data_IF_362132432273
#
_entry.id   IF_362132432273
#
_cell.length_a   1.000
_cell.length_b   1.000
_cell.length_c   1.000
_cell.angle_alpha   90.00
_cell.angle_beta   90.00
_cell.angle_gamma   90.00
#
_symmetry.space_group_name_H-M   'P 1'
#
loop_
_entity.id
_entity.type
_entity.pdbx_description
1 polymer ?
#
# COMPACT_ATOMS: atom_id res chain seq x y z
N UNK A 1 73.19 42.04 -31.51
CA UNK A 1 72.04 43.35 -31.34
C UNK A 1 70.81 42.64 -31.75
N UNK A 2 70.05 41.82 -31.30
CA UNK A 2 68.79 41.31 -31.77
C UNK A 2 67.76 41.88 -31.10
N UNK A 3 66.99 42.38 -32.07
CA UNK A 3 65.15 43.03 -31.60
C UNK A 3 64.07 42.34 -31.24
N UNK A 4 63.68 42.67 -30.69
CA UNK A 4 62.68 41.70 -29.82
C UNK A 4 61.45 42.26 -30.44
N UNK A 5 60.75 41.81 -31.00
CA UNK A 5 58.89 41.67 -31.54
C UNK A 5 58.07 40.64 -30.23
N UNK A 6 57.43 42.01 -30.42
CA UNK A 6 56.26 42.19 -29.23
C UNK A 6 54.86 41.42 -30.32
N UNK A 7 53.90 40.57 -29.12
CA UNK A 7 53.25 39.99 -30.07
C UNK A 7 51.95 40.56 -29.13
N UNK A 8 51.08 41.08 -29.71
CA UNK A 8 49.67 41.30 -28.84
C UNK A 8 48.73 40.23 -28.98
N UNK A 9 48.48 40.05 -27.42
CA UNK A 9 47.16 38.98 -27.52
C UNK A 9 46.18 39.91 -27.57
N UNK A 10 45.00 39.60 -28.23
CA UNK A 10 43.69 40.36 -28.32
C UNK A 10 43.00 39.64 -26.86
N UNK A 11 42.30 40.63 -25.56
CA UNK A 11 41.39 39.72 -25.42
C UNK A 11 39.72 39.86 -25.64
N UNK A 12 39.12 38.36 -26.00
CA UNK A 12 38.13 38.91 -26.03
C UNK A 12 37.27 39.06 -24.99
N UNK A 13 35.89 39.90 -24.63
CA UNK A 13 35.23 40.00 -23.62
C UNK A 13 34.17 38.72 -23.80
N UNK A 14 33.99 38.41 -22.49
CA UNK A 14 32.94 37.07 -21.98
C UNK A 14 32.20 38.26 -21.38
N UNK A 15 31.00 37.82 -22.15
CA UNK A 15 29.96 39.04 -21.64
C UNK A 15 29.44 38.06 -20.53
N UNK A 16 28.56 39.34 -19.64
CA UNK A 16 28.54 39.14 -18.24
C UNK A 16 27.47 38.64 -18.08
N UNK A 17 27.11 37.26 -17.77
CA UNK A 17 25.75 36.62 -17.36
C UNK A 17 24.85 37.25 -16.35
N UNK A 18 23.46 38.05 -16.64
CA UNK A 18 23.04 38.34 -15.49
C UNK A 18 22.68 37.27 -14.70
N UNK A 19 23.94 37.55 -13.38
CA UNK A 19 23.45 36.99 -12.58
C UNK A 19 21.85 37.09 -11.89
N UNK A 20 21.16 36.20 -11.61
CA UNK A 20 20.04 35.70 -10.76
C UNK A 20 20.23 36.18 -9.43
N UNK A 21 18.75 37.63 -8.87
CA UNK A 21 19.16 37.44 -7.40
C UNK A 21 18.86 36.27 -6.63
N UNK A 22 19.42 35.81 -6.16
CA UNK A 22 19.82 34.39 -5.37
C UNK A 22 18.34 34.56 -4.13
N UNK A 23 18.46 35.51 -2.99
CA UNK A 23 17.06 36.00 -2.36
C UNK A 23 15.78 35.81 -2.85
N UNK A 24 15.84 36.27 -4.33
CA UNK A 24 14.24 36.28 -5.17
C UNK A 24 14.00 35.12 -5.60
N UNK A 25 14.72 33.85 -5.54
CA UNK A 25 14.84 32.45 -5.74
C UNK A 25 14.41 31.51 -4.87
N UNK A 26 15.02 31.76 -3.91
CA UNK A 26 14.59 31.23 -2.53
C UNK A 26 13.52 31.79 -2.07
N UNK A 27 12.90 33.15 -2.05
CA UNK A 27 11.37 33.47 -1.99
C UNK A 27 10.04 32.74 -2.97
N UNK A 28 10.73 32.54 -3.93
CA UNK A 28 9.79 32.29 -5.37
C UNK A 28 9.84 30.26 -4.62
N UNK A 29 10.48 29.51 -4.49
CA UNK A 29 10.76 28.20 -3.80
C UNK A 29 9.88 27.98 -2.46
N UNK A 30 9.88 28.59 -1.61
CA UNK A 30 9.79 28.64 -0.12
C UNK A 30 7.73 29.22 -0.37
N UNK A 31 7.88 29.89 -1.26
CA UNK A 31 5.72 30.62 -1.70
C UNK A 31 5.35 29.20 -2.29
N UNK A 32 5.98 28.87 -3.53
CA UNK A 32 5.48 27.43 -4.62
C UNK A 32 5.36 25.74 -3.24
N UNK A 33 6.29 25.93 -2.81
CA UNK A 33 6.27 24.84 -1.52
C UNK A 33 5.29 25.07 -0.70
N UNK A 34 5.12 26.74 0.13
CA UNK A 34 3.64 26.34 0.71
C UNK A 34 2.57 26.48 0.17
N UNK A 35 2.20 26.72 -0.97
CA UNK A 35 1.07 26.32 -2.23
C UNK A 35 0.44 24.90 -2.38
N UNK A 36 2.14 24.15 -2.55
CA UNK A 36 1.76 22.69 -2.75
C UNK A 36 1.20 22.09 -1.62
N UNK A 37 1.89 22.32 -0.64
CA UNK A 37 1.79 21.83 1.10
C UNK A 37 0.00 22.16 1.37
N UNK A 38 -0.50 23.21 1.02
CA UNK A 38 -1.50 23.75 1.11
C UNK A 38 -2.61 22.76 0.25
N UNK A 39 -2.45 23.17 -1.09
CA UNK A 39 -2.89 22.01 -2.02
C UNK A 39 -2.95 20.71 -1.58
N UNK A 40 -2.12 19.92 -1.29
CA UNK A 40 -2.04 19.03 -0.75
C UNK A 40 -2.49 18.21 0.46
N UNK A 41 -2.69 19.14 1.52
CA UNK A 41 -3.67 19.08 2.39
C UNK A 41 -5.34 19.50 2.39
N UNK A 42 -5.52 20.05 1.25
CA UNK A 42 -7.11 20.57 0.56
C UNK A 42 -7.56 19.02 -0.18
N UNK A 43 -6.43 18.76 -1.04
CA UNK A 43 -6.92 17.03 -1.17
C UNK A 43 -6.85 16.00 -0.80
N UNK A 44 -6.29 15.87 0.49
CA UNK A 44 -6.55 14.98 1.57
C UNK A 44 -7.95 14.02 1.51
N UNK A 45 -8.97 14.64 1.40
CA UNK A 45 -9.95 14.13 1.60
C UNK A 45 -10.43 13.23 0.23
N UNK A 46 -9.59 13.22 -0.58
CA UNK A 46 -9.96 12.48 -1.61
C UNK A 46 -8.93 11.62 -1.86
N UNK A 47 -7.52 11.23 -1.37
CA UNK A 47 -6.40 10.45 -1.00
C UNK A 47 -6.38 9.39 -0.29
N UNK A 48 -7.51 9.54 1.04
CA UNK A 48 -7.57 8.98 2.05
C UNK A 48 -8.81 7.61 1.81
N UNK A 49 -8.72 6.38 1.65
CA UNK A 49 -9.70 5.47 1.34
C UNK A 49 -10.48 5.69 2.50
N UNK A 50 -11.85 5.35 2.59
CA UNK A 50 -13.17 6.12 3.66
C UNK A 50 -12.42 4.71 4.82
N UNK A 51 -11.63 5.49 6.07
CA UNK A 51 -11.31 4.90 6.88
C UNK A 51 -12.61 5.04 8.05
N UNK A 52 -12.28 3.71 8.84
CA UNK A 52 -12.98 3.31 9.65
C UNK A 52 -13.26 4.52 10.82
N UNK A 53 -14.24 5.35 11.01
CA UNK A 53 -13.82 6.19 12.24
C UNK A 53 -14.75 5.68 13.50
N UNK A 54 -14.01 6.07 14.42
CA UNK A 54 -14.21 5.20 16.02
C UNK A 54 -15.25 6.30 16.69
N UNK A 55 -16.02 5.74 17.57
CA UNK A 55 -16.58 6.91 18.62
C UNK A 55 -15.14 7.52 19.43
N UNK A 56 -15.31 8.96 19.80
CA UNK A 56 -15.14 9.82 20.64
C UNK A 56 -15.00 9.05 22.04
N UNK A 57 -13.92 9.11 22.57
CA UNK A 57 -13.95 8.56 23.95
C UNK A 57 -14.91 9.29 25.12
N UNK A 58 -15.34 10.47 24.77
CA UNK A 58 -16.72 10.93 25.48
C UNK A 58 -17.91 10.61 25.07
N UNK A 59 -18.21 10.17 24.46
CA UNK A 59 -19.38 9.14 24.03
C UNK A 59 -19.64 7.20 24.97
N UNK A 60 -18.26 7.27 24.53
CA UNK A 60 -17.91 5.50 25.34
C UNK A 60 -18.86 5.65 26.85
N UNK A 61 -19.61 4.95 27.56
CA UNK A 61 -19.89 4.68 28.71
C UNK A 61 -19.12 3.88 29.93
N UNK A 62 -18.94 4.18 30.96
CA UNK A 62 -18.49 3.21 32.03
C UNK A 62 -18.93 1.64 31.92
N UNK A 63 -18.09 1.13 32.33
CA UNK A 63 -18.40 -0.58 32.10
C UNK A 63 -18.94 -1.05 30.98
N UNK A 64 -18.59 -0.43 29.61
CA UNK A 64 -18.29 -0.95 28.41
C UNK A 64 -17.43 -1.62 27.65
N UNK A 65 -17.47 -2.50 26.88
CA UNK A 65 -16.65 -3.06 26.22
C UNK A 65 -17.00 -3.34 24.54
N UNK A 66 -16.05 -3.23 23.90
CA UNK A 66 -16.38 -3.93 22.42
C UNK A 66 -15.89 -2.91 21.13
N UNK A 67 -16.22 -2.84 20.05
CA UNK A 67 -15.97 -2.33 18.85
C UNK A 67 -16.55 -0.85 18.60
N UNK A 68 -15.97 0.59 18.64
CA UNK A 68 -17.07 1.78 19.02
C UNK A 68 -16.88 2.01 17.42
N UNK A 69 -17.35 2.09 16.37
CA UNK A 69 -17.38 2.59 15.01
C UNK A 69 -18.71 3.91 15.00
N UNK A 70 -18.33 4.77 14.30
CA UNK A 70 -19.17 6.00 13.71
C UNK A 70 -18.94 5.58 12.65
N UNK A 71 -18.38 5.48 11.51
CA UNK A 71 -18.25 4.69 10.26
C UNK A 71 -18.18 3.23 9.94
N UNK A 72 -18.45 2.22 9.38
CA UNK A 72 -18.73 0.75 9.51
C UNK A 72 -18.51 0.83 8.01
N UNK A 73 -18.37 1.71 6.75
CA UNK A 73 -18.29 0.94 5.84
C UNK A 73 -17.18 1.26 5.26
N UNK A 74 -16.75 0.13 4.60
CA UNK A 74 -15.26 -0.33 4.08
C UNK A 74 -15.20 -0.37 2.23
N UNK A 75 -14.37 -0.22 1.54
CA UNK A 75 -14.26 -1.16 0.33
C UNK A 75 -14.06 -1.91 0.06
N UNK A 76 -14.15 -3.36 -0.74
CA UNK A 76 -13.80 -4.56 -1.50
C UNK A 76 -12.06 -4.21 -1.99
N UNK A 77 -10.89 -5.34 -1.36
CA UNK A 77 -9.76 -5.43 -1.40
C UNK A 77 -9.00 -4.46 -0.31
N UNK A 78 -9.81 -3.29 0.04
CA UNK A 78 -8.99 -2.39 0.97
C UNK A 78 -8.62 -3.29 2.15
N UNK A 79 -7.50 -3.21 2.96
CA UNK A 79 -6.85 -3.66 4.13
C UNK A 79 -7.77 -2.39 5.62
N UNK A 80 -8.18 -3.18 6.49
CA UNK A 80 -8.53 -2.25 7.66
C UNK A 80 -8.64 -3.10 8.83
N UNK A 81 -8.55 -1.48 9.70
CA UNK A 81 -8.21 -1.81 11.17
C UNK A 81 -9.44 -2.18 12.17
N UNK A 82 -9.88 -2.88 13.11
CA UNK A 82 -10.87 -2.56 14.12
C UNK A 82 -10.38 -2.79 15.67
N UNK A 83 -10.46 -1.55 16.70
CA UNK A 83 -10.05 -1.54 17.59
C UNK A 83 -11.15 -2.05 18.78
N UNK A 84 -10.10 -3.23 19.38
CA UNK A 84 -11.13 -3.71 20.08
C UNK A 84 -11.05 -2.38 21.46
N UNK A 85 -11.33 -1.93 22.17
CA UNK A 85 -11.77 -1.35 23.43
C UNK A 85 -12.42 -1.95 24.85
N UNK A 86 -12.06 -1.14 26.27
CA UNK A 86 -12.71 -1.19 27.37
C UNK A 86 -12.74 -0.28 27.92
N UNK A 87 -13.49 0.39 28.38
CA UNK A 87 -13.92 1.75 29.24
C UNK A 87 -14.59 1.44 30.83
N UNK A 88 -13.58 1.20 31.56
CA UNK A 88 -13.91 1.16 33.04
C UNK A 88 -13.80 2.38 33.99
N UNK A 89 -15.03 2.46 34.93
CA UNK A 89 -14.35 3.61 36.23
C UNK A 89 -13.02 3.97 36.41
N UNK A 90 -12.86 5.32 36.43
CA UNK A 90 -11.19 5.73 36.60
C UNK A 90 -10.74 5.40 38.23
N UNK A 91 -11.88 4.62 38.83
CA UNK A 91 -11.06 4.31 40.00
C UNK A 91 -10.99 2.61 40.55
N UNK A 92 -11.63 2.05 38.93
CA UNK A 92 -11.15 0.79 38.88
C UNK A 92 -9.96 0.27 38.21
N UNK A 93 -9.75 -0.88 38.33
CA UNK A 93 -8.11 -1.15 37.58
C UNK A 93 -8.35 -2.55 37.07
N UNK A 94 -7.87 -2.75 36.11
CA UNK A 94 -7.98 -4.61 35.57
C UNK A 94 -6.62 -4.67 35.12
N UNK A 95 -6.40 -6.30 35.57
CA UNK A 95 -4.79 -6.75 35.23
C UNK A 95 -5.06 -7.99 34.39
N UNK A 96 -6.51 -8.19 33.25
CA UNK A 96 -6.67 -9.52 32.79
C UNK A 96 -7.52 -9.39 31.77
N UNK A 97 -7.47 -9.69 30.89
CA UNK A 97 -9.04 -9.45 29.86
C UNK A 97 -9.14 -10.87 29.13
N UNK A 98 -10.45 -11.16 29.02
CA UNK A 98 -10.61 -12.49 27.61
C UNK A 98 -11.69 -12.52 26.80
N UNK A 99 -11.82 -11.91 25.86
CA UNK A 99 -13.06 -12.04 25.08
C UNK A 99 -12.89 -13.34 23.50
N UNK A 100 -14.11 -13.60 23.00
CA UNK A 100 -14.22 -14.15 21.91
C UNK A 100 -15.48 -13.65 21.06
N UNK A 101 -14.50 -13.30 19.60
CA UNK A 101 -15.17 -12.76 18.45
C UNK A 101 -15.29 -13.55 17.33
N UNK A 102 -16.71 -13.40 16.98
CA UNK A 102 -17.10 -14.26 16.04
C UNK A 102 -17.14 -13.35 14.51
N UNK A 103 -16.49 -13.54 13.68
CA UNK A 103 -16.47 -12.90 12.58
C UNK A 103 -17.52 -13.03 11.46
N UNK A 104 -18.04 -14.01 11.54
CA UNK A 104 -19.81 -14.09 10.32
C UNK A 104 -19.22 -13.87 9.13
N UNK A 105 -18.51 -14.77 8.84
CA UNK A 105 -18.03 -14.47 7.28
C UNK A 105 -16.79 -13.09 6.91
N UNK A 106 -16.70 -12.54 7.70
CA UNK A 106 -15.64 -11.67 7.82
C UNK A 106 -13.87 -12.30 7.97
N UNK A 107 -12.80 -12.30 6.57
CA UNK A 107 -11.65 -13.21 6.57
C UNK A 107 -10.82 -11.88 7.25
N UNK A 108 -9.52 -12.87 7.90
CA UNK A 108 -8.16 -11.84 8.40
C UNK A 108 -7.54 -11.48 7.41
N UNK A 109 -6.75 -10.29 6.91
CA UNK A 109 -5.99 -10.35 6.43
C UNK A 109 -4.78 -11.19 5.60
N UNK A 110 -4.34 -11.93 6.90
CA UNK A 110 -3.39 -12.71 6.99
C UNK A 110 -3.85 -13.75 8.29
N UNK A 111 -2.54 -14.81 8.70
CA UNK A 111 -2.44 -15.95 9.22
C UNK A 111 -2.59 -14.68 10.85
N UNK A 112 -3.69 -15.48 11.86
CA UNK A 112 -3.78 -14.95 13.27
C UNK A 112 -3.41 -14.08 13.84
N UNK A 113 -2.08 -14.58 13.78
CA UNK A 113 -0.58 -13.96 14.87
C UNK A 113 -0.32 -12.54 14.47
N UNK A 114 -0.17 -12.19 13.05
CA UNK A 114 0.14 -11.27 11.86
C UNK A 114 -1.86 -9.77 12.46
N UNK A 115 -2.20 -10.76 12.19
CA UNK A 115 -3.48 -9.80 11.86
C UNK A 115 -3.64 -9.46 13.01
N UNK A 116 -3.83 -9.77 14.21
CA UNK A 116 -4.30 -9.14 15.77
C UNK A 116 -3.26 -9.28 16.67
N UNK A 117 -3.08 -7.91 17.27
CA UNK A 117 -2.20 -7.17 17.89
C UNK A 117 -2.48 -6.65 19.36
N UNK A 118 -2.22 -7.04 20.27
CA UNK A 118 -2.19 -6.69 21.53
C UNK A 118 -1.87 -5.26 21.88
N UNK A 119 -2.41 -4.82 22.32
CA UNK A 119 -2.28 -3.20 22.83
C UNK A 119 -2.08 -2.90 24.28
N UNK A 120 -2.41 -4.02 25.29
CA UNK A 120 -1.95 -3.60 26.04
C UNK A 120 -0.60 -3.15 27.01
N UNK A 121 0.55 -3.94 25.82
CA UNK A 121 1.87 -3.94 26.87
C UNK A 121 2.26 -4.81 28.01
N UNK A 122 1.05 -6.14 28.21
CA UNK A 122 1.09 -6.65 29.17
C UNK A 122 1.86 -8.13 28.43
N UNK A 123 3.00 -8.56 29.42
CA UNK A 123 4.13 -9.74 28.66
C UNK A 123 3.94 -11.09 29.75
N UNK A 124 3.10 -11.15 30.59
CA UNK A 124 3.23 -12.37 31.47
C UNK A 124 2.09 -13.35 30.91
N UNK A 125 1.00 -12.64 30.12
CA UNK A 125 0.38 -14.05 29.42
C UNK A 125 -0.34 -13.60 28.25
N UNK A 126 -0.45 -13.85 26.87
CA UNK A 126 -0.85 -13.95 26.11
C UNK A 126 -1.32 -15.02 25.16
N UNK A 127 -2.55 -15.39 24.87
CA UNK A 127 -3.09 -15.95 23.88
C UNK A 127 -4.01 -15.96 23.01
N UNK A 128 -3.48 -15.94 21.43
CA UNK A 128 -4.54 -15.27 20.79
C UNK A 128 -4.26 -16.42 19.95
N UNK A 129 -5.60 -16.67 19.60
CA UNK A 129 -6.25 -18.41 18.50
C UNK A 129 -7.67 -18.05 17.62
N UNK A 130 -6.82 -18.04 16.71
CA UNK A 130 -8.35 -17.93 15.22
C UNK A 130 -8.67 -19.15 14.69
N UNK A 131 -9.73 -19.73 15.16
CA UNK A 131 -10.09 -20.89 14.51
C UNK A 131 -11.78 -21.11 14.66
N UNK A 132 -12.25 -21.82 13.87
CA UNK A 132 -13.67 -21.88 13.28
C UNK A 132 -14.20 -20.69 12.76
N UNK A 133 -13.24 -19.23 12.78
CA UNK A 133 -14.22 -17.95 12.52
C UNK A 133 -14.71 -17.33 13.81
N UNK A 134 -13.52 -17.37 14.52
CA UNK A 134 -13.57 -16.96 16.43
C UNK A 134 -12.37 -16.79 16.57
N UNK A 135 -12.25 -15.30 17.06
CA UNK A 135 -10.90 -14.38 17.60
C UNK A 135 -11.10 -14.80 19.03
N UNK A 136 -10.63 -16.07 19.58
CA UNK A 136 -10.22 -16.06 21.27
C UNK A 136 -8.92 -15.36 21.48
N UNK A 137 -9.01 -14.43 22.51
CA UNK A 137 -7.78 -13.21 23.14
C UNK A 137 -8.15 -13.74 24.76
N UNK A 138 -6.95 -13.56 25.25
CA UNK A 138 -6.89 -14.05 26.67
C UNK A 138 -5.54 -13.17 26.94
N UNK A 139 -5.61 -12.07 27.74
CA UNK A 139 -4.07 -11.59 28.27
C UNK A 139 -4.44 -11.53 29.81
N UNK A 140 -3.28 -10.81 30.30
CA UNK A 140 -3.05 -10.66 31.94
C UNK A 140 -1.82 -10.29 31.68
N UNK A 141 -1.83 -9.49 33.06
CA UNK A 141 -0.34 -8.94 33.61
C UNK A 141 -0.14 -9.55 35.28
N UNK A 142 0.81 -9.61 35.76
CA UNK A 142 0.87 -9.75 37.66
C UNK A 142 1.78 -8.27 38.04
N UNK A 143 2.31 -7.36 37.10
CA UNK A 143 2.61 -6.02 37.27
C UNK A 143 1.34 -5.53 37.63
N UNK A 144 1.37 -4.68 39.11
CA UNK A 144 0.79 -3.47 39.19
C UNK A 144 0.95 -2.45 38.48
N UNK A 145 1.92 -1.94 38.21
CA UNK A 145 2.14 -0.90 37.13
C UNK A 145 1.85 -0.82 36.03
N UNK A 146 1.20 -2.25 35.28
CA UNK A 146 1.16 -2.28 34.16
C UNK A 146 -0.60 -2.44 34.14
N UNK A 147 -1.51 -1.96 35.34
CA UNK A 147 -3.20 -1.84 35.48
C UNK A 147 -3.64 -1.21 34.43
N UNK A 148 -4.64 -1.19 33.67
CA UNK A 148 -5.40 -0.33 33.15
C UNK A 148 -6.70 -0.05 33.86
N UNK A 149 -7.32 1.46 33.18
CA UNK A 149 -8.43 1.92 33.69
C UNK A 149 -8.64 2.93 33.34
N UNK A 150 -10.28 3.31 33.16
CA UNK A 150 -10.52 4.63 32.01
C UNK A 150 -10.96 3.32 30.77
N UNK A 151 -10.69 4.73 29.86
CA UNK A 151 -10.63 4.22 28.26
C UNK A 151 -9.48 3.55 27.80
N UNK A 152 -9.16 2.30 27.27
CA UNK A 152 -7.96 1.74 27.04
C UNK A 152 -7.88 1.01 25.86
N UNK A 153 -7.17 0.72 25.16
CA UNK A 153 -7.08 -0.03 23.82
C UNK A 153 -6.74 -1.26 24.15
N UNK A 154 -7.71 -2.73 24.18
CA UNK A 154 -7.21 -4.26 24.25
C UNK A 154 -6.66 -4.72 23.30
N UNK A 155 -6.57 -4.85 21.82
CA UNK A 155 -6.32 -5.21 20.74
C UNK A 155 -6.96 -4.43 19.15
N UNK A 156 -5.64 -4.82 18.31
CA UNK A 156 -5.97 -3.98 17.12
C UNK A 156 -6.32 -5.07 15.80
N UNK A 157 -7.12 -5.26 14.82
CA UNK A 157 -7.53 -6.80 14.24
C UNK A 157 -7.38 -6.48 12.86
N UNK A 158 -6.79 -6.47 12.54
CA UNK A 158 -6.85 -6.39 10.57
C UNK A 158 -7.16 -7.25 9.55
N UNK A 159 -8.59 -6.70 8.82
CA UNK A 159 -9.47 -7.78 8.16
C UNK A 159 -8.49 -6.56 6.53
N UNK A 160 -9.05 -8.09 5.85
CA UNK A 160 -9.20 -7.02 4.29
C UNK A 160 -10.00 -8.15 3.76
N UNK A 161 -10.91 -8.02 3.11
CA UNK A 161 -12.14 -8.69 2.97
C UNK A 161 -12.39 -8.18 1.17
N UNK A 162 -12.72 -9.46 -0.04
CA UNK A 162 -13.08 -9.41 -0.95
C UNK A 162 -13.79 -9.50 -1.56
N UNK A 163 -15.09 -9.74 -0.79
CA UNK A 163 -16.14 -9.79 -0.87
C UNK A 163 -17.33 -8.82 -0.51
N UNK A 164 -18.43 -8.31 -1.54
CA UNK A 164 -19.02 -7.46 -0.78
C UNK A 164 -20.58 -7.94 -0.17
N UNK A 165 -20.33 -7.18 1.42
CA UNK A 165 -21.28 -7.65 1.83
C UNK A 165 -21.42 -7.41 3.77
N UNK A 166 -22.45 -7.40 4.78
CA UNK A 166 -22.81 -6.80 6.09
C UNK A 166 -22.25 -8.15 6.47
N UNK A 167 -21.47 -7.98 7.66
CA UNK A 167 -20.61 -8.44 8.43
C UNK A 167 -20.98 -8.03 9.76
N UNK A 168 -21.87 -9.12 10.36
CA UNK A 168 -22.07 -8.61 11.70
C UNK A 168 -20.78 -9.62 12.68
N UNK A 169 -20.18 -8.62 13.71
CA UNK A 169 -19.08 -8.70 14.44
C UNK A 169 -20.21 -9.41 15.85
N UNK A 170 -19.69 -10.68 16.14
CA UNK A 170 -20.49 -10.48 17.23
C UNK A 170 -19.47 -11.11 18.73
N UNK A 171 -19.17 -9.99 19.88
CA UNK A 171 -18.65 -10.95 21.16
C UNK A 171 -19.72 -11.99 21.48
N UNK A 172 -19.05 -13.34 21.40
CA UNK A 172 -19.96 -14.27 22.47
C UNK A 172 -19.52 -14.53 23.79
N UNK A 173 -18.36 -13.93 24.19
CA UNK A 173 -17.93 -13.81 25.66
C UNK A 173 -17.22 -12.70 25.93
N UNK A 174 -17.09 -11.42 27.10
CA UNK A 174 -16.10 -10.73 27.10
C UNK A 174 -15.70 -10.29 28.22
N UNK A 175 -15.15 -10.95 29.22
CA UNK A 175 -14.75 -10.58 30.40
C UNK A 175 -13.03 -9.50 30.97
N UNK A 176 -14.11 -8.61 31.58
CA UNK A 176 -12.30 -8.03 32.42
C UNK A 176 -12.67 -8.03 33.91
N UNK A 177 -11.25 -8.67 33.89
CA UNK A 177 -11.16 -9.25 35.37
C UNK A 177 -10.17 -8.00 36.54
N UNK A 178 -10.52 -8.07 37.64
CA UNK A 178 -9.75 -6.93 39.04
C UNK A 178 -9.70 -8.00 39.82
N UNK A 179 -7.53 -8.16 39.74
CA UNK A 179 -7.31 -9.11 40.69
C UNK A 179 -7.25 -8.59 42.48
N UNK A 180 -8.33 -7.43 42.76
CA UNK A 180 -8.11 -7.39 44.39
C UNK A 180 -9.51 -7.32 44.85
N UNK A 181 -10.36 -8.75 43.94
CA UNK A 181 -11.81 -8.98 44.09
C UNK A 181 -11.44 -10.37 43.38
N UNK A 182 -12.52 -11.29 44.37
CA UNK A 182 -12.75 -12.54 43.13
C UNK A 182 -13.24 -12.36 42.06
N UNK A 183 -12.85 -12.82 40.87
CA UNK A 183 -13.17 -12.80 39.78
C UNK A 183 -14.28 -12.04 39.49
N UNK A 184 -14.95 -11.45 39.39
CA UNK A 184 -16.38 -10.38 39.26
C UNK A 184 -16.13 -9.51 37.84
N UNK A 185 -16.77 -10.45 36.76
CA UNK A 185 -16.67 -9.38 35.27
C UNK A 185 -17.01 -8.10 35.83
N UNK A 186 -15.92 -7.12 35.71
CA UNK A 186 -16.52 -5.65 35.44
C UNK A 186 -17.52 -5.06 34.02
N UNK A 187 -17.50 -5.80 33.10
CA UNK A 187 -18.34 -5.79 31.68
C UNK A 187 -19.52 -6.19 32.44
N UNK A 188 -20.60 -5.64 31.89
CA UNK A 188 -22.15 -6.87 32.26
C UNK A 188 -22.16 -6.97 30.58
N UNK A 189 -23.02 -8.07 30.40
CA UNK A 189 -23.51 -8.69 29.12
C UNK A 189 -23.72 -7.74 28.12
N UNK A 190 -25.07 -6.52 28.74
CA UNK A 190 -25.58 -5.37 28.14
C UNK A 190 -24.36 -3.89 28.14
N UNK A 191 -23.20 -4.23 28.03
CA UNK A 191 -22.41 -3.30 28.00
C UNK A 191 -21.54 -3.44 26.99
N UNK A 192 -21.91 -5.03 26.46
CA UNK A 192 -21.01 -5.02 25.16
C UNK A 192 -21.67 -4.83 23.93
N UNK A 193 -21.12 -4.12 23.14
CA UNK A 193 -20.83 -3.53 21.51
C UNK A 193 -20.29 -3.99 20.85
N UNK A 194 -21.18 -4.73 19.29
CA UNK A 194 -21.09 -5.84 18.80
C UNK A 194 -21.56 -5.11 17.49
N UNK A 195 -20.25 -4.81 16.47
CA UNK A 195 -20.38 -3.51 15.39
C UNK A 195 -21.18 -4.45 13.92
N UNK A 196 -21.59 -4.17 13.24
CA UNK A 196 -21.78 -4.69 11.47
C UNK A 196 -20.84 -3.79 11.00
N UNK A 197 -20.00 -4.37 9.75
CA UNK A 197 -19.07 -3.83 9.02
C UNK A 197 -20.18 -3.82 7.79
N UNK A 198 -20.25 -3.03 6.93
CA UNK A 198 -20.53 -2.99 5.33
C UNK A 198 -19.51 -3.31 4.68
N UNK A 199 -19.30 -3.72 3.77
CA UNK A 199 -18.18 -3.81 2.65
C UNK A 199 -18.75 -3.61 1.57
N UNK A 200 -18.57 -2.71 0.78
CA UNK A 200 -18.77 -2.00 -0.40
C UNK A 200 -18.03 -2.19 -1.34
N UNK A 201 -18.64 -2.89 -2.95
CA UNK A 201 -17.74 -2.21 -3.77
C UNK A 201 -17.07 -0.78 -4.56
N UNK A 202 -15.74 -0.56 -4.64
CA UNK A 202 -15.53 0.24 -4.96
C UNK A 202 -16.52 0.95 -6.41
N UNK A 203 -17.76 2.03 -6.45
CA UNK A 203 -18.32 2.58 -7.47
C UNK A 203 -17.15 3.04 -8.53
N UNK A 204 -16.82 1.99 -8.94
CA UNK A 204 -16.31 2.37 -10.44
C UNK A 204 -17.28 3.28 -10.81
N UNK A 205 -16.63 4.77 -11.15
CA UNK A 205 -17.51 5.75 -11.63
C UNK A 205 -18.35 4.88 -13.12
N UNK A 206 -19.67 4.86 -12.98
CA UNK A 206 -19.95 4.12 -13.84
C UNK A 206 -19.91 6.16 -15.24
N UNK A 207 -18.76 4.59 -16.00
CA UNK A 207 -18.31 5.74 -17.29
C UNK A 207 -20.33 6.61 -17.70
N UNK A 208 -20.27 7.60 -17.83
CA UNK A 208 -21.37 8.35 -18.25
C UNK A 208 -21.86 6.87 -19.34
N UNK A 209 -22.52 6.73 -19.49
CA UNK A 209 -22.66 5.57 -20.65
C UNK A 209 -24.29 6.25 -21.11
N UNK A 210 -23.76 7.01 -22.21
CA UNK A 210 -25.07 7.90 -22.73
C UNK A 210 -25.85 6.61 -22.75
N UNK A 211 -27.58 7.07 -22.38
CA UNK A 211 -28.51 6.81 -22.16
C UNK A 211 -28.87 6.34 -23.50
N UNK A 212 -28.78 4.95 -23.42
CA UNK A 212 -28.87 3.73 -24.80
C UNK A 212 -30.25 4.58 -26.06
N UNK A 213 -29.96 5.30 -26.94
CA UNK A 213 -30.64 5.95 -27.77
C UNK A 213 -30.67 7.78 -28.00
N UNK A 214 -28.77 8.34 -27.52
CA UNK A 214 -28.30 9.56 -27.73
C UNK A 214 -27.97 9.31 -29.10
N UNK A 215 -28.72 9.58 -30.04
CA UNK A 215 -28.25 10.00 -31.58
C UNK A 215 -27.13 10.89 -31.14
N UNK A 216 -25.81 10.44 -31.62
CA UNK A 216 -24.87 11.17 -31.44
C UNK A 216 -24.80 12.31 -33.20
N UNK A 217 -25.02 13.42 -33.16
CA UNK A 217 -24.78 14.50 -34.19
C UNK A 217 -23.27 14.92 -34.46
N UNK A 218 -22.49 14.81 -33.59
CA UNK A 218 -20.88 15.40 -33.32
C UNK A 218 -20.18 14.44 -32.85
N UNK A 219 -18.85 14.31 -32.61
CA UNK A 219 -17.75 13.73 -31.73
C UNK A 219 -17.77 13.92 -30.35
N UNK A 220 -18.20 15.22 -30.44
CA UNK A 220 -18.29 15.73 -28.60
C UNK A 220 -19.60 15.87 -27.85
N UNK A 221 -20.50 14.70 -29.09
CA UNK A 221 -21.67 13.98 -28.14
C UNK A 221 -21.47 12.63 -27.69
N UNK A 222 -19.96 12.27 -28.08
CA UNK A 222 -19.46 10.85 -27.85
C UNK A 222 -18.99 10.72 -26.74
N UNK A 223 -18.68 11.77 -25.91
CA UNK A 223 -17.37 11.87 -24.65
C UNK A 223 -17.98 10.39 -23.62
N UNK A 224 -16.84 9.88 -23.73
CA UNK A 224 -16.69 8.61 -22.78
C UNK A 224 -16.10 8.92 -21.47
N UNK A 225 -15.58 10.19 -21.24
CA UNK A 225 -14.59 10.65 -20.34
C UNK A 225 -13.27 9.75 -20.17
N UNK A 226 -12.84 9.25 -21.13
CA UNK A 226 -11.11 8.71 -21.57
C UNK A 226 -10.78 8.83 -22.28
N UNK A 227 -9.63 9.88 -21.55
CA UNK A 227 -8.61 10.38 -22.02
C UNK A 227 -8.14 9.59 -23.23
N UNK A 228 -7.75 8.06 -23.46
CA UNK A 228 -7.13 6.80 -24.28
C UNK A 228 -8.02 6.57 -24.85
N UNK A 229 -9.42 6.86 -25.52
CA UNK A 229 -10.21 6.72 -26.43
C UNK A 229 -10.17 7.87 -27.65
N UNK A 230 -10.69 7.95 -28.66
CA UNK A 230 -10.93 9.19 -29.58
C UNK A 230 -12.70 8.61 -29.78
N UNK A 231 -13.16 10.01 -29.24
CA UNK A 231 -14.84 9.61 -29.47
C UNK A 231 -15.11 10.26 -31.19
N UNK A 232 -15.52 8.82 -31.77
CA UNK A 232 -15.86 9.02 -33.15
C UNK A 232 -17.69 8.79 -33.07
N UNK A 233 -18.24 10.19 -33.54
CA UNK A 233 -20.03 9.53 -34.31
C UNK A 233 -20.17 9.46 -35.66
N UNK A 234 -20.48 7.92 -35.77
CA UNK A 234 -20.38 7.61 -37.21
C UNK A 234 -22.15 7.28 -37.24
N UNK A 235 -23.07 7.32 -37.94
CA UNK A 235 -24.20 7.03 -38.66
C UNK A 235 -24.95 6.82 -37.66
N UNK A 236 -24.99 8.27 -36.37
CA UNK A 236 -25.63 8.73 -35.06
C UNK A 236 -24.95 7.67 -33.84
N UNK A 237 -23.93 6.88 -34.50
CA UNK A 237 -23.86 5.82 -33.44
C UNK A 237 -22.39 6.42 -33.17
N UNK A 238 -22.07 6.05 -32.06
CA UNK A 238 -20.88 6.59 -31.23
C UNK A 238 -19.99 5.59 -31.20
N UNK A 239 -18.61 5.42 -31.48
CA UNK A 239 -17.48 4.42 -31.39
C UNK A 239 -16.53 5.63 -30.45
N UNK A 240 -15.44 4.55 -30.06
CA UNK A 240 -14.41 4.91 -29.01
C UNK A 240 -13.53 4.34 -29.22
N UNK A 241 -12.68 4.03 -30.23
CA UNK A 241 -11.25 3.54 -30.87
C UNK A 241 -9.91 4.39 -29.34
N UNK A 242 -9.31 3.20 -29.29
CA UNK A 242 -8.46 3.20 -28.76
C UNK A 242 -7.25 4.11 -28.77
N UNK A 243 -6.76 5.09 -28.68
CA UNK A 243 -5.44 5.72 -29.17
C UNK A 243 -4.52 4.85 -29.38
N UNK A 244 -3.11 4.92 -30.14
CA UNK A 244 -2.61 3.88 -30.63
C UNK A 244 -1.46 3.99 -29.24
N UNK A 245 -1.29 4.84 -28.61
CA UNK A 245 0.06 4.92 -27.94
C UNK A 245 -0.35 4.70 -26.57
N UNK A 246 -1.72 4.07 -26.08
CA UNK A 246 -2.23 4.05 -24.75
C UNK A 246 -3.16 2.73 -24.49
N UNK A 247 -3.23 2.19 -23.33
CA UNK A 247 -4.01 0.96 -23.04
C UNK A 247 -5.24 1.18 -22.12
N UNK A 248 -6.34 0.59 -22.12
CA UNK A 248 -7.42 0.83 -21.61
C UNK A 248 -7.65 -0.61 -20.64
N UNK A 249 -6.82 -0.49 -19.28
CA UNK A 249 -6.84 -1.75 -18.49
C UNK A 249 -7.56 -1.78 -17.28
N UNK A 250 -8.71 -2.27 -17.35
CA UNK A 250 -9.37 -2.09 -15.84
C UNK A 250 -10.46 -0.28 -15.90
N UNK A 251 -10.90 -0.09 -17.06
CA UNK A 251 -11.80 0.81 -16.75
C UNK A 251 -10.61 2.02 -17.30
N UNK A 252 -8.86 2.08 -16.89
CA UNK A 252 -7.92 3.20 -16.43
C UNK A 252 -7.10 3.45 -17.90
N UNK A 253 -7.12 4.29 -18.39
CA UNK A 253 -6.20 4.72 -19.18
C UNK A 253 -4.97 4.88 -18.95
N UNK A 254 -3.42 4.04 -19.27
CA UNK A 254 -2.51 4.53 -19.53
C UNK A 254 -1.76 4.34 -20.72
N UNK A 255 -0.96 5.47 -20.50
CA UNK A 255 0.44 5.64 -21.49
C UNK A 255 1.11 4.27 -21.89
N UNK A 256 1.42 4.06 -23.40
CA UNK A 256 2.51 2.97 -23.61
C UNK A 256 3.93 2.85 -22.37
N UNK A 257 4.45 1.81 -21.98
CA UNK A 257 5.42 1.96 -21.16
C UNK A 257 4.98 2.14 -19.88
N UNK A 258 3.64 2.18 -19.35
CA UNK A 258 3.68 3.01 -18.12
C UNK A 258 3.36 1.46 -16.93
N UNK A 259 4.05 1.31 -15.98
CA UNK A 259 4.28 0.30 -15.28
C UNK A 259 2.80 -0.07 -14.17
N UNK A 260 2.86 -0.98 -14.04
CA UNK A 260 1.93 -1.44 -13.37
C UNK A 260 2.02 -0.92 -11.36
N UNK A 261 1.54 -0.55 -10.40
CA UNK A 261 1.99 0.05 -9.28
C UNK A 261 2.45 -1.34 -7.91
N UNK A 262 1.08 -2.14 -8.35
CA UNK A 262 1.12 -3.53 -7.48
C UNK A 262 2.19 -4.73 -7.83
N UNK A 263 2.92 -4.47 -9.16
CA UNK A 263 3.42 -6.01 -9.71
C UNK A 263 4.37 -5.14 -10.81
N UNK A 264 5.55 -4.95 -10.58
CA UNK A 264 6.65 -4.17 -11.61
C UNK A 264 7.03 -4.69 -12.70
N UNK A 265 6.66 -5.93 -12.52
CA UNK A 265 6.83 -7.05 -13.64
C UNK A 265 5.58 -7.07 -14.75
N UNK A 266 4.70 -5.89 -14.82
CA UNK A 266 3.85 -5.71 -16.12
C UNK A 266 3.64 -4.34 -16.04
N UNK A 267 3.81 -4.08 -17.77
CA UNK A 267 3.29 -2.80 -18.27
C UNK A 267 2.12 -3.01 -18.97
N UNK A 268 2.35 -1.43 -19.32
CA UNK A 268 1.07 -1.53 -20.72
C UNK A 268 2.21 -1.26 -22.03
N UNK A 269 1.43 -2.51 -22.57
CA UNK A 269 2.81 -2.70 -23.59
C UNK A 269 1.46 -2.41 -25.05
N UNK A 270 1.41 -1.32 -25.91
CA UNK A 270 0.34 -1.15 -26.69
C UNK A 270 0.62 -2.15 -28.03
N UNK A 271 1.82 -2.60 -28.02
CA UNK A 271 2.16 -3.65 -29.60
C UNK A 271 1.72 -4.97 -29.12
N UNK A 272 1.42 -5.63 -27.91
CA UNK A 272 1.36 -6.44 -27.13
C UNK A 272 -0.86 -6.71 -26.96
N UNK A 273 -0.75 -5.57 -26.08
CA UNK A 273 -2.16 -5.53 -25.83
C UNK A 273 -2.34 -4.27 -25.05
N UNK A 274 -3.37 -3.52 -25.89
CA UNK A 274 -4.13 -2.48 -25.35
C UNK A 274 -5.20 -2.52 -24.19
N UNK A 275 -5.45 -3.52 -23.91
CA UNK A 275 -6.83 -3.98 -22.57
C UNK A 275 -6.43 -5.26 -21.74
N UNK A 276 -4.75 -5.53 -21.42
CA UNK A 276 -4.40 -6.32 -20.58
C UNK A 276 -2.89 -5.71 -20.40
N UNK A 277 -2.61 -5.83 -19.01
CA UNK A 277 -1.19 -5.78 -18.48
C UNK A 277 -0.22 -6.64 -19.33
N UNK A 278 0.91 -6.38 -19.70
CA UNK A 278 1.72 -7.59 -20.37
C UNK A 278 3.06 -7.74 -19.50
N UNK A 279 3.70 -9.07 -20.16
CA UNK A 279 4.93 -9.18 -18.65
C UNK A 279 5.91 -7.88 -19.81
N UNK A 280 6.58 -7.35 -18.67
CA UNK A 280 7.28 -6.11 -18.54
C UNK A 280 9.00 -6.59 -19.16
N UNK A 281 9.23 -7.35 -20.41
CA UNK A 281 10.59 -7.69 -20.87
C UNK A 281 11.13 -6.24 -21.62
N UNK A 282 12.05 -5.63 -20.84
CA UNK A 282 12.74 -4.47 -21.55
C UNK A 282 13.53 -4.96 -22.66
N UNK A 283 13.52 -4.21 -23.68
CA UNK A 283 14.11 -4.24 -24.97
C UNK A 283 15.42 -4.72 -24.59
N UNK A 284 16.31 -5.93 -24.78
CA UNK A 284 17.06 -6.47 -25.81
C UNK A 284 18.77 -6.18 -25.37
N UNK A 285 19.07 -5.19 -23.98
CA UNK A 285 20.28 -4.93 -23.36
C UNK A 285 20.61 -5.77 -22.56
N UNK A 286 21.22 -6.92 -22.79
CA UNK A 286 21.58 -8.17 -21.71
C UNK A 286 22.18 -7.27 -20.71
N UNK A 287 21.42 -6.74 -19.38
CA UNK A 287 22.48 -6.31 -18.39
C UNK A 287 22.52 -7.56 -17.50
N UNK A 288 23.58 -7.81 -17.65
CA UNK A 288 24.35 -9.39 -16.58
C UNK A 288 24.37 -9.48 -15.41
N UNK A 289 23.36 -10.26 -15.15
CA UNK A 289 22.86 -10.00 -13.08
C UNK A 289 21.99 -9.34 -12.90
N UNK A 290 21.19 -9.13 -14.08
CA UNK A 290 19.80 -8.57 -14.00
C UNK A 290 18.96 -10.05 -13.95
N UNK A 291 18.16 -9.81 -12.49
CA UNK A 291 17.74 -11.02 -12.45
C UNK A 291 15.99 -10.65 -12.63
N UNK A 292 15.40 -9.60 -11.99
CA UNK A 292 14.27 -8.87 -12.06
C UNK A 292 13.90 -8.11 -13.69
N UNK A 293 15.09 -8.55 -14.74
CA UNK A 293 14.75 -8.22 -15.54
C UNK A 293 13.94 -6.35 -15.92
N UNK A 294 14.80 -5.83 -15.06
CA UNK A 294 14.34 -3.84 -14.83
C UNK A 294 14.87 -3.40 -15.64
N UNK A 295 15.88 -3.94 -16.42
CA UNK A 295 17.33 -3.66 -17.26
C UNK A 295 18.21 -2.80 -16.15
N UNK A 296 18.27 -2.49 -15.11
CA UNK A 296 19.31 -2.17 -14.34
C UNK A 296 20.00 -3.38 -13.69
N UNK A 297 21.15 -3.26 -12.69
CA UNK A 297 22.05 -3.80 -11.96
C UNK A 297 22.02 -3.72 -10.51
N UNK A 298 21.12 -3.40 -9.66
CA UNK A 298 20.86 -3.19 -8.62
C UNK A 298 20.98 -4.85 -7.39
N UNK A 299 20.50 -3.84 -6.44
CA UNK A 299 20.31 -5.02 -4.63
C UNK A 299 19.24 -5.71 -4.55
N UNK A 300 18.16 -5.09 -5.89
CA UNK A 300 16.73 -6.14 -6.04
C UNK A 300 17.32 -7.07 -6.86
N UNK A 301 18.07 -7.07 -7.38
CA UNK A 301 18.81 -8.42 -8.40
C UNK A 301 19.02 -9.36 -7.31
N UNK A 302 19.89 -8.55 -6.41
CA UNK A 302 20.68 -9.85 -5.77
C UNK A 302 19.56 -10.27 -4.28
N UNK A 303 18.66 -9.48 -4.01
CA UNK A 303 17.39 -9.97 -3.36
C UNK A 303 16.79 -10.93 -3.82
N UNK A 304 16.72 -10.83 -5.33
CA UNK A 304 15.53 -11.94 -5.96
C UNK A 304 15.85 -13.44 -5.96
N UNK A 305 17.14 -12.92 -6.59
CA UNK A 305 17.78 -14.74 -6.62
C UNK A 305 17.98 -15.37 -5.13
N UNK A 306 18.45 -13.80 -4.26
CA UNK A 306 18.28 -15.01 -2.83
C UNK A 306 17.17 -15.62 -2.48
N UNK A 307 15.85 -14.81 -2.34
CA UNK A 307 14.20 -15.72 -2.42
C UNK A 307 14.56 -16.36 -2.86
N UNK A 308 14.92 -16.67 -4.67
CA UNK A 308 14.28 -18.04 -4.96
C UNK A 308 15.53 -18.84 -5.05
N UNK A 309 16.59 -18.87 -4.92
CA UNK A 309 17.34 -19.74 -3.94
C UNK A 309 16.57 -20.04 -2.30
N UNK A 310 16.34 -19.33 -1.50
CA UNK A 310 15.69 -20.08 -0.56
C UNK A 310 14.45 -20.66 -0.65
N UNK A 311 13.52 -20.80 -1.58
CA UNK A 311 12.45 -21.59 -2.17
C UNK A 311 11.60 -21.10 -1.49
N UNK A 312 11.56 -19.27 -1.58
CA UNK A 312 10.60 -18.74 -0.95
C UNK A 312 9.20 -18.85 -1.95
N UNK A 313 7.76 -18.60 -1.94
CA UNK A 313 6.93 -18.78 -2.68
C UNK A 313 6.53 -17.68 -3.41
N UNK A 314 5.98 -17.77 -4.32
CA UNK A 314 5.90 -16.31 -5.16
C UNK A 314 6.86 -15.80 -5.89
N UNK A 315 8.03 -15.99 -5.58
CA UNK A 315 9.11 -15.36 -6.62
C UNK A 315 9.95 -16.18 -7.66
N UNK A 316 9.83 -16.20 -8.88
CA UNK A 316 9.89 -16.44 -9.97
C UNK A 316 11.51 -15.33 -10.79
N UNK A 317 12.91 -16.26 -11.26
CA UNK A 317 13.30 -14.91 -12.13
C UNK A 317 12.99 -14.86 -13.89
N UNK A 318 13.55 -13.99 -14.24
CA UNK A 318 12.86 -13.31 -15.78
C UNK A 318 14.20 -14.19 -16.28
N UNK A 319 15.20 -14.48 -16.08
CA UNK A 319 15.88 -14.69 -16.95
C UNK A 319 17.19 -15.86 -16.07
N UNK A 320 17.38 -16.93 -15.83
CA UNK A 320 17.71 -17.69 -15.24
C UNK A 320 19.35 -17.86 -15.73
N UNK A 321 19.35 -17.73 -17.17
CA UNK A 321 21.02 -17.51 -17.47
C UNK A 321 21.14 -16.42 -17.07
N UNK A 322 20.96 -15.03 -16.96
CA UNK A 322 21.25 -13.82 -16.27
C UNK A 322 21.54 -13.47 -14.54
N UNK A 323 20.78 -14.73 -14.46
CA UNK A 323 20.71 -15.09 -12.69
C UNK A 323 22.26 -15.55 -12.15
N UNK A 324 22.75 -16.91 -13.16
CA UNK A 324 24.06 -17.20 -12.96
C UNK A 324 25.35 -16.76 -12.81
N UNK A 325 25.22 -15.47 -12.19
CA UNK A 325 26.51 -14.69 -12.27
C UNK A 325 27.69 -14.86 -12.04
N UNK A 326 28.22 -15.85 -11.43
CA UNK A 326 29.23 -16.72 -10.95
C UNK A 326 29.61 -17.26 -12.38
N UNK A 327 28.96 -18.20 -13.03
CA UNK A 327 28.68 -19.06 -14.33
C UNK A 327 29.00 -20.43 -13.62
N UNK A 328 28.70 -20.85 -12.62
CA UNK A 328 28.78 -22.02 -11.94
C UNK A 328 27.57 -23.32 -12.39
N UNK A 329 26.92 -22.82 -13.33
CA UNK A 329 25.66 -23.33 -14.06
C UNK A 329 24.30 -23.88 -13.24
N UNK A 330 24.77 -23.34 -11.77
CA UNK A 330 23.04 -22.92 -10.90
C UNK A 330 23.23 -21.92 -10.00
N UNK A 331 21.87 -21.21 -10.15
CA UNK A 331 21.71 -20.14 -9.53
C UNK A 331 21.68 -20.51 -7.73
N UNK A 332 22.51 -19.53 -7.75
CA UNK A 332 21.84 -19.83 -5.68
C UNK A 332 22.83 -18.62 -5.15
N UNK A 333 22.74 -18.98 -3.75
CA UNK A 333 23.02 -17.54 -2.50
C UNK A 333 24.54 -16.88 -3.26
N UNK A 334 25.42 -17.86 -4.19
CA UNK A 334 26.76 -17.40 -4.67
C UNK A 334 26.74 -16.10 -5.50
N UNK A 335 25.68 -16.68 -6.24
CA UNK A 335 25.43 -15.70 -7.14
C UNK A 335 24.70 -14.03 -6.82
N UNK A 336 23.87 -14.25 -5.81
CA UNK A 336 22.88 -13.39 -5.12
C UNK A 336 24.22 -12.23 -4.78
N UNK A 337 24.87 -12.87 -3.76
CA UNK A 337 26.13 -12.15 -2.90
C UNK A 337 27.24 -11.63 -4.15
N UNK A 338 27.15 -12.31 -5.68
CA UNK A 338 28.47 -11.49 -6.74
C UNK A 338 27.24 -10.55 -7.05
N UNK A 339 26.33 -10.39 -7.04
CA UNK A 339 25.15 -9.31 -7.47
C UNK A 339 25.44 -8.36 -6.80
N UNK A 340 25.36 -8.48 -5.27
CA UNK A 340 25.41 -7.53 -4.42
C UNK A 340 26.80 -6.74 -4.50
N UNK A 341 27.79 -7.22 -4.53
CA UNK A 341 29.09 -6.90 -4.32
C UNK A 341 29.18 -6.03 -5.74
N UNK A 342 28.91 -6.36 -6.89
CA UNK A 342 28.69 -5.49 -8.22
C UNK A 342 27.91 -4.67 -7.88
N UNK A 343 26.96 -4.52 -7.66
CA UNK A 343 25.83 -3.22 -7.31
C UNK A 343 26.18 -2.26 -6.30
N UNK A 344 27.16 -2.28 -5.17
CA UNK A 344 27.52 -1.60 -4.55
C UNK A 344 28.80 -1.18 -4.80
N UNK A 345 29.51 -1.59 -5.99
CA UNK A 345 30.73 -1.29 -6.91
C UNK A 345 32.20 -1.76 -5.62
N UNK A 346 32.11 -2.94 -5.07
CA UNK A 346 33.15 -3.54 -4.45
C UNK A 346 34.17 -3.72 -5.51
N UNK A 347 35.67 -3.61 -5.23
CA UNK A 347 36.41 -3.48 -6.31
C UNK A 347 37.01 -5.19 -5.90
N UNK A 348 37.33 -5.45 -7.36
CA UNK A 348 38.09 -6.55 -8.07
C UNK A 348 36.69 -7.83 -8.27
N UNK A 349 35.30 -7.31 -8.22
CA UNK A 349 34.14 -8.17 -8.69
C UNK A 349 33.72 -7.59 -9.92
N UNK A 350 33.30 -9.06 -10.70
CA UNK A 350 32.89 -8.68 -11.83
C UNK A 350 32.06 -9.34 -12.51
N UNK A 351 30.45 -9.58 -13.45
CA UNK A 351 29.94 -10.41 -13.42
C UNK A 351 30.26 -10.54 -15.03
N UNK A 352 30.77 -11.77 -15.54
CA UNK A 352 30.90 -12.85 -16.78
C UNK A 352 29.76 -13.29 -17.50
N UNK A 353 29.77 -13.16 -18.84
CA UNK A 353 28.58 -13.74 -19.54
C UNK A 353 29.11 -15.44 -19.75
N UNK A 354 27.85 -16.03 -18.73
CA UNK A 354 28.34 -17.67 -19.23
C UNK A 354 28.06 -18.05 -20.62
N UNK A 355 28.89 -18.93 -21.41
CA UNK A 355 29.28 -18.88 -22.59
C UNK A 355 28.64 -20.74 -22.74
#
# INVERSE_FOLDING_TARGET
MVKKNVSKRTQNQVSNKKEVNKPLLIGIITIVALVALGSLLFFSDTFVGKAISFQLEGTITDNTAGIFLVDNTVTVDDEFDLIVQAKLPVDVETVAVSFDLHLNGLDLSTECSSSVVSDLGWTDLLDISCADGIISFDSATFDPLNEKTGLFTIATITFQESVTGEYDLTFTKFDVYNVAQPPIDMILDTGIVSPTIIVESVAVPEPDVPEPGVECRADTDCNDGLSCTTDVCTDETCTYPLNANTCLIGGVCYTDQDVYPQDPLKMCDVARSQTSWSGNVAPSNIVLGDADGDGTLNLADAILVARVSFGVPGYSLQDSANSDADCSGTVSLDDAILIARVSFGVPGFTINSCS
#
